data_IF_353775292347
#
_entry.id   IF_353775292347
#
_cell.length_a   1.000
_cell.length_b   1.000
_cell.length_c   1.000
_cell.angle_alpha   90.00
_cell.angle_beta   90.00
_cell.angle_gamma   90.00
#
_symmetry.space_group_name_H-M   'P 1'
#
loop_
_entity.id
_entity.type
_entity.pdbx_description
1 polymer ?
#
# COMPACT_ATOMS: atom_id res chain seq x y z
N UNK A 1 -33.33 -19.82 -8.52
CA UNK A 1 -32.97 -18.85 -7.49
C UNK A 1 -32.06 -20.25 -6.21
N UNK A 2 -30.75 -19.08 -6.49
CA UNK A 2 -29.55 -20.11 -5.64
C UNK A 2 -29.20 -19.36 -4.38
N UNK A 3 -28.34 -20.48 -3.63
CA UNK A 3 -28.60 -20.45 -2.19
C UNK A 3 -27.45 -20.78 -1.96
N UNK A 4 -26.34 -19.57 -0.76
CA UNK A 4 -25.24 -19.52 -0.74
C UNK A 4 -24.47 -20.97 0.48
N UNK A 5 -24.51 -22.09 -0.15
CA UNK A 5 -23.87 -22.73 1.33
C UNK A 5 -22.65 -22.39 1.91
N UNK A 6 -21.67 -22.29 1.51
CA UNK A 6 -20.09 -21.66 2.04
C UNK A 6 -19.77 -20.64 2.07
N UNK A 7 -19.42 -20.26 2.88
CA UNK A 7 -18.97 -18.88 3.20
C UNK A 7 -20.02 -17.65 3.68
N UNK A 8 -19.26 -16.06 3.26
CA UNK A 8 -20.47 -15.23 3.07
C UNK A 8 -20.51 -14.65 1.80
N UNK A 9 -21.79 -13.59 1.67
CA UNK A 9 -22.09 -13.38 0.29
C UNK A 9 -21.16 -11.95 -0.25
N UNK A 10 -20.63 -12.39 -0.72
CA UNK A 10 -19.50 -10.92 -1.67
C UNK A 10 -20.62 -10.10 -1.76
N UNK A 11 -20.58 -8.37 -1.11
CA UNK A 11 -21.60 -7.52 -1.14
C UNK A 11 -22.67 -7.54 -0.03
N UNK A 12 -22.81 -8.50 0.73
CA UNK A 12 -23.35 -8.53 1.78
C UNK A 12 -23.49 -7.14 2.59
N UNK A 13 -23.99 -6.39 3.13
CA UNK A 13 -23.76 -5.70 4.94
C UNK A 13 -22.88 -5.88 5.18
N UNK A 14 -23.29 -7.67 6.06
CA UNK A 14 -22.95 -7.81 7.35
C UNK A 14 -21.09 -8.66 6.39
N UNK A 15 -21.10 -8.91 5.17
CA UNK A 15 -20.22 -9.95 5.09
C UNK A 15 -18.76 -9.40 5.82
N UNK A 16 -18.38 -8.28 5.06
CA UNK A 16 -17.22 -7.45 5.79
C UNK A 16 -16.83 -8.06 6.92
N UNK A 17 -17.98 -7.64 7.72
CA UNK A 17 -17.89 -7.93 9.50
C UNK A 17 -17.50 -9.50 10.01
N UNK A 18 -18.71 -9.69 9.46
CA UNK A 18 -18.85 -11.71 9.78
C UNK A 18 -17.35 -12.01 9.52
N UNK A 19 -16.49 -12.08 8.19
CA UNK A 19 -15.25 -12.29 7.45
C UNK A 19 -14.34 -11.61 8.91
N UNK A 20 -14.55 -10.29 9.21
CA UNK A 20 -13.12 -9.85 10.30
C UNK A 20 -13.70 -10.84 11.27
N UNK A 21 -14.31 -10.42 11.76
CA UNK A 21 -14.86 -11.86 13.08
C UNK A 21 -14.33 -13.21 13.10
N UNK A 22 -14.57 -13.35 12.14
CA UNK A 22 -13.34 -15.25 11.70
C UNK A 22 -12.53 -14.91 11.59
N UNK A 23 -11.76 -14.28 10.73
CA UNK A 23 -10.45 -14.29 10.90
C UNK A 23 -9.80 -13.83 12.15
N UNK A 24 -10.57 -12.58 12.98
CA UNK A 24 -9.73 -12.55 14.64
C UNK A 24 -9.86 -13.54 15.00
N UNK A 25 -10.96 -14.60 14.88
CA UNK A 25 -10.45 -15.68 15.92
C UNK A 25 -10.27 -16.80 15.54
N UNK A 26 -9.38 -17.00 14.48
CA UNK A 26 -8.31 -17.28 13.67
C UNK A 26 -7.15 -17.45 14.55
N UNK A 27 -6.80 -15.77 14.04
CA UNK A 27 -5.72 -15.41 14.62
C UNK A 27 -5.70 -15.44 15.99
N UNK A 28 -6.49 -14.88 17.31
CA UNK A 28 -6.51 -15.66 18.56
C UNK A 28 -6.48 -16.90 18.68
N UNK A 29 -6.66 -17.68 18.23
CA UNK A 29 -6.20 -18.97 18.49
C UNK A 29 -5.12 -19.59 18.26
N UNK A 30 -4.62 -18.99 16.76
CA UNK A 30 -3.16 -19.34 16.48
C UNK A 30 -1.77 -18.59 17.11
N UNK A 31 -2.40 -17.93 17.83
CA UNK A 31 -1.19 -16.28 17.84
C UNK A 31 -0.29 -16.89 18.61
N UNK A 32 -0.48 -17.74 19.49
CA UNK A 32 0.41 -18.10 21.00
C UNK A 32 1.43 -19.31 19.66
N UNK A 33 0.94 -20.66 19.21
CA UNK A 33 1.27 -21.50 18.19
C UNK A 33 2.52 -20.59 17.24
N UNK A 34 2.01 -19.53 16.61
CA UNK A 34 2.76 -19.39 15.43
C UNK A 34 3.80 -18.40 16.11
N UNK A 35 3.69 -17.71 17.31
CA UNK A 35 4.88 -16.85 18.45
C UNK A 35 6.05 -17.90 18.08
N UNK A 36 5.42 -19.05 18.90
CA UNK A 36 6.62 -20.41 19.36
C UNK A 36 7.41 -21.00 17.92
N UNK A 37 6.24 -20.45 16.74
CA UNK A 37 6.93 -21.12 15.40
C UNK A 37 8.22 -19.93 14.67
N UNK A 38 8.41 -19.06 15.62
CA UNK A 38 9.17 -17.70 14.90
C UNK A 38 8.21 -16.86 14.36
N UNK A 39 7.10 -16.34 14.68
CA UNK A 39 6.48 -15.02 13.71
C UNK A 39 6.85 -13.91 15.53
N UNK A 40 7.44 -13.26 14.68
CA UNK A 40 7.73 -11.78 15.71
C UNK A 40 6.57 -10.89 15.71
N UNK A 41 6.00 -10.54 14.86
CA UNK A 41 4.98 -9.43 14.57
C UNK A 41 3.91 -9.64 13.68
N UNK A 42 2.85 -9.67 13.58
CA UNK A 42 1.79 -10.21 12.61
C UNK A 42 0.54 -8.69 12.74
N UNK A 43 0.88 -8.39 11.61
CA UNK A 43 -0.19 -7.19 10.86
C UNK A 43 -1.14 -7.48 9.87
N UNK A 44 -2.64 -7.11 10.18
CA UNK A 44 -3.75 -7.75 9.05
C UNK A 44 -4.39 -5.83 8.94
N UNK A 45 -4.59 -6.46 7.22
CA UNK A 45 -5.51 -5.45 6.81
C UNK A 45 -6.38 -6.38 5.57
N UNK A 46 -7.69 -6.04 6.30
CA UNK A 46 -8.75 -6.96 5.60
C UNK A 46 -8.46 -8.44 5.76
N UNK A 47 -8.42 -8.86 4.45
CA UNK A 47 -7.91 -10.25 4.00
C UNK A 47 -6.18 -9.84 3.92
N UNK A 48 -5.33 -9.28 3.61
CA UNK A 48 -4.21 -9.35 3.52
C UNK A 48 -2.68 -9.42 4.53
N UNK A 49 -2.06 -10.01 4.91
CA UNK A 49 -1.36 -10.11 6.35
C UNK A 49 0.22 -9.52 6.14
N UNK A 50 0.85 -8.92 6.27
CA UNK A 50 2.07 -8.46 6.87
C UNK A 50 3.10 -9.22 7.95
N UNK A 51 4.00 -10.34 8.04
CA UNK A 51 3.92 -10.82 9.00
C UNK A 51 5.60 -10.86 8.95
N UNK A 52 6.50 -10.71 10.10
CA UNK A 52 7.49 -10.65 10.41
C UNK A 52 8.19 -11.85 10.94
N UNK A 53 9.08 -12.78 10.65
CA UNK A 53 9.52 -14.13 11.25
C UNK A 53 11.30 -14.16 11.27
N UNK A 54 11.58 -14.97 12.15
CA UNK A 54 13.09 -15.12 12.18
C UNK A 54 13.32 -15.82 11.50
N UNK A 55 15.11 -14.90 11.14
CA UNK A 55 15.30 -15.24 10.06
C UNK A 55 15.83 -17.04 10.17
N UNK A 56 15.64 -18.06 11.20
CA UNK A 56 15.89 -19.06 10.99
C UNK A 56 14.23 -19.96 10.63
N UNK A 57 13.18 -19.09 10.67
CA UNK A 57 11.53 -20.21 10.27
C UNK A 57 11.90 -19.52 8.84
N UNK A 58 11.17 -20.99 8.62
CA UNK A 58 10.68 -20.99 6.87
C UNK A 58 9.14 -20.63 7.14
N UNK A 59 8.79 -19.52 6.21
CA UNK A 59 7.61 -19.07 5.88
C UNK A 59 7.10 -20.33 5.42
N UNK A 60 7.20 -21.42 5.00
CA UNK A 60 6.22 -22.60 4.74
C UNK A 60 5.93 -23.04 5.92
N UNK A 61 6.65 -23.22 7.41
CA UNK A 61 5.89 -23.67 8.65
C UNK A 61 4.68 -22.84 8.74
N UNK A 62 5.03 -22.02 8.58
CA UNK A 62 3.74 -20.64 9.49
C UNK A 62 2.73 -20.82 8.59
N UNK A 63 2.86 -21.08 7.35
CA UNK A 63 1.66 -21.49 6.52
C UNK A 63 0.83 -22.63 6.68
N UNK A 64 1.53 -23.44 7.00
CA UNK A 64 1.21 -24.80 7.03
C UNK A 64 0.21 -24.95 8.33
N UNK A 65 0.84 -24.02 9.52
CA UNK A 65 -0.04 -23.71 10.70
C UNK A 65 -1.32 -23.14 10.72
N UNK A 66 -1.51 -21.92 9.75
CA UNK A 66 -2.11 -21.62 8.91
C UNK A 66 -3.47 -22.06 7.68
N UNK A 67 -2.73 -23.16 6.95
CA UNK A 67 -3.59 -24.08 6.27
C UNK A 67 -4.34 -24.98 6.78
N UNK A 68 -4.03 -25.34 8.08
CA UNK A 68 -4.40 -26.70 9.18
C UNK A 68 -5.97 -25.93 9.63
N UNK A 69 -6.34 -24.84 9.89
CA UNK A 69 -7.27 -24.43 10.51
C UNK A 69 -8.62 -25.00 10.18
N UNK A 70 -8.88 -24.15 8.54
CA UNK A 70 -9.96 -24.40 8.58
C UNK A 70 -10.10 -24.60 6.55
N UNK A 71 -10.67 -26.06 6.47
CA UNK A 71 -10.51 -26.92 5.32
C UNK A 71 -10.94 -25.87 4.03
N UNK A 72 -11.74 -24.48 4.14
CA UNK A 72 -12.50 -23.65 3.42
C UNK A 72 -11.60 -22.46 3.03
N UNK A 73 -10.71 -21.95 4.27
CA UNK A 73 -9.79 -21.25 3.89
C UNK A 73 -8.04 -21.45 3.49
N UNK A 74 -7.85 -20.51 2.81
CA UNK A 74 -6.03 -20.54 2.24
C UNK A 74 -5.68 -19.73 2.21
N UNK A 75 -4.56 -19.79 2.86
CA UNK A 75 -3.20 -18.46 2.80
C UNK A 75 -2.30 -18.96 1.61
N UNK A 76 -1.77 -17.84 1.38
CA UNK A 76 -0.61 -17.71 -0.04
C UNK A 76 0.16 -17.14 1.17
N UNK A 77 1.66 -17.03 0.47
CA UNK A 77 2.67 -15.96 0.84
C UNK A 77 3.29 -15.33 0.04
N UNK A 78 4.33 -14.45 -0.03
CA UNK A 78 5.69 -13.70 -1.42
C UNK A 78 6.16 -13.77 0.01
N UNK A 79 7.37 -13.96 -0.16
CA UNK A 79 8.84 -13.77 0.41
C UNK A 79 9.49 -12.15 -0.09
N UNK A 80 9.87 -11.27 1.04
CA UNK A 80 10.92 -10.50 0.24
C UNK A 80 11.51 -10.96 -0.68
N UNK A 81 11.89 -10.06 -1.53
CA UNK A 81 13.08 -10.01 -2.47
C UNK A 81 13.89 -8.52 -2.34
N UNK A 82 15.40 -9.36 -2.13
CA UNK A 82 16.22 -8.17 -1.34
C UNK A 82 15.58 -7.07 -0.56
N UNK A 83 15.41 -7.69 0.27
CA UNK A 83 14.98 -6.77 1.72
C UNK A 83 13.52 -5.97 1.18
N UNK A 84 12.83 -5.85 0.10
CA UNK A 84 11.90 -5.62 -0.05
C UNK A 84 10.55 -6.78 -0.43
N UNK A 85 9.33 -5.81 -0.16
CA UNK A 85 8.09 -6.56 -0.49
C UNK A 85 6.92 -5.94 -0.63
N UNK A 86 6.33 -5.71 -1.26
CA UNK A 86 5.19 -5.14 -1.70
C UNK A 86 4.12 -5.51 -0.18
N UNK A 87 3.28 -4.31 0.32
CA UNK A 87 2.11 -4.78 0.63
C UNK A 87 0.69 -3.43 0.89
N UNK A 88 -0.38 -4.15 0.21
CA UNK A 88 -0.95 -2.99 -0.23
C UNK A 88 -0.96 -2.17 -1.20
N UNK A 89 -0.61 -0.58 -1.03
CA UNK A 89 -0.22 0.03 -1.75
C UNK A 89 1.16 0.87 -1.51
N UNK A 90 1.83 -0.19 -0.85
CA UNK A 90 3.44 0.38 -0.17
C UNK A 90 4.63 -0.32 -0.65
N UNK A 91 5.19 0.18 -1.37
CA UNK A 91 6.43 -1.03 -1.34
C UNK A 91 6.92 -0.39 0.15
N UNK A 92 7.68 -1.54 0.71
CA UNK A 92 8.31 -1.42 1.86
C UNK A 92 10.01 -2.34 2.04
N UNK A 93 10.89 -1.53 2.24
CA UNK A 93 12.47 -2.11 1.90
C UNK A 93 12.74 -1.86 3.46
N UNK A 94 13.34 -2.73 3.71
CA UNK A 94 14.58 -3.22 4.90
C UNK A 94 15.85 -1.92 5.01
N UNK A 95 15.68 -1.42 5.62
CA UNK A 95 17.45 -0.05 5.09
C UNK A 95 17.93 -1.01 6.66
N UNK A 96 18.84 -1.63 6.30
CA UNK A 96 20.07 -1.88 6.84
C UNK A 96 20.73 -0.70 7.63
N UNK A 97 21.30 0.02 6.96
CA UNK A 97 21.87 1.25 7.79
C UNK A 97 20.75 1.78 8.71
N UNK A 98 19.67 2.16 8.80
CA UNK A 98 18.85 2.98 9.64
C UNK A 98 18.21 1.65 10.78
N UNK A 99 18.34 0.45 10.41
CA UNK A 99 17.07 -0.50 10.99
C UNK A 99 15.86 -0.33 11.17
N UNK A 100 15.30 0.55 10.17
CA UNK A 100 13.91 0.74 9.94
C UNK A 100 13.66 0.66 8.75
N UNK A 101 12.32 0.27 8.09
CA UNK A 101 11.78 0.59 7.33
C UNK A 101 11.81 1.79 6.17
N UNK A 102 11.92 1.77 5.17
CA UNK A 102 11.25 2.48 4.11
C UNK A 102 10.40 2.69 3.31
N UNK A 103 9.75 3.24 2.91
CA UNK A 103 8.12 3.16 2.35
C UNK A 103 8.43 3.90 1.09
N UNK A 104 7.74 3.45 0.02
CA UNK A 104 7.54 4.03 -1.35
C UNK A 104 6.20 4.00 -1.63
N UNK A 105 5.94 4.60 -2.60
CA UNK A 105 4.71 4.07 -3.44
C UNK A 105 4.47 2.55 -4.61
N UNK A 106 3.38 1.72 -4.07
CA UNK A 106 3.80 0.58 -5.02
C UNK A 106 2.56 0.92 -5.57
N UNK A 107 2.79 0.33 -7.18
CA UNK A 107 1.58 -0.15 -8.37
C UNK A 107 2.12 -1.19 -9.07
N UNK A 108 0.82 -2.05 -8.63
CA UNK A 108 0.71 -3.75 -9.35
C UNK A 108 1.26 -3.31 -10.81
N UNK A 109 1.96 -4.37 -11.79
CA UNK A 109 2.10 -4.45 -12.70
C UNK A 109 1.03 -4.10 -13.47
N UNK A 110 0.00 -4.61 -13.36
CA UNK A 110 -1.84 -4.00 -13.90
C UNK A 110 -1.66 -2.64 -14.16
N UNK A 111 -1.50 -1.40 -13.50
CA UNK A 111 -1.43 -0.36 -13.54
C UNK A 111 -1.05 0.29 -14.42
N UNK A 112 -1.86 0.78 -15.19
CA UNK A 112 -1.76 0.85 -16.89
C UNK A 112 -1.10 2.69 -16.94
N UNK A 113 -1.72 3.39 -15.58
CA UNK A 113 -1.28 4.86 -15.25
C UNK A 113 -2.38 5.79 -16.39
N UNK A 114 -3.51 4.61 -17.08
CA UNK A 114 -4.78 5.98 -17.70
C UNK A 114 -5.56 6.30 -16.44
N UNK A 115 -5.48 7.67 -17.14
CA UNK A 115 -6.51 8.86 -16.09
C UNK A 115 -7.58 9.29 -16.87
N UNK A 116 -8.12 10.53 -16.37
CA UNK A 116 -8.72 10.95 -17.40
C UNK A 116 -7.93 12.01 -18.29
N UNK A 117 -7.95 11.99 -19.37
CA UNK A 117 -7.40 12.70 -20.38
C UNK A 117 -7.52 14.22 -20.40
N UNK A 118 -6.83 14.97 -20.63
CA UNK A 118 -6.59 16.50 -20.95
C UNK A 118 -7.55 16.46 -21.65
N UNK A 119 -7.53 16.39 -22.24
CA UNK A 119 -8.33 16.79 -23.72
C UNK A 119 -10.01 16.65 -23.92
N UNK A 120 -10.12 15.72 -22.42
CA UNK A 120 -11.70 15.63 -22.38
C UNK A 120 -12.68 16.27 -21.76
N UNK A 121 -13.90 16.41 -22.13
CA UNK A 121 -15.04 17.49 -21.91
C UNK A 121 -15.20 17.19 -20.57
N UNK A 122 -14.76 17.45 -19.84
CA UNK A 122 -14.98 16.89 -18.40
C UNK A 122 -14.91 18.74 -17.50
N UNK A 123 -14.91 18.94 -16.41
CA UNK A 123 -14.67 19.85 -15.54
C UNK A 123 -13.51 19.85 -15.34
N UNK A 124 -12.51 20.95 -15.10
CA UNK A 124 -10.83 20.65 -14.43
C UNK A 124 -11.11 20.46 -13.14
N UNK A 125 -12.26 20.47 -12.15
CA UNK A 125 -12.13 19.67 -10.88
C UNK A 125 -11.98 18.19 -11.14
N UNK A 126 -12.58 17.50 -12.05
CA UNK A 126 -12.17 16.21 -12.61
C UNK A 126 -10.61 15.59 -12.64
N UNK A 127 -10.47 16.48 -13.37
CA UNK A 127 -9.09 16.27 -14.20
C UNK A 127 -7.51 16.69 -13.23
N UNK A 128 -8.19 17.50 -12.10
CA UNK A 128 -7.71 17.62 -10.87
C UNK A 128 -7.76 16.47 -9.61
N UNK A 129 -9.11 15.88 -9.86
CA UNK A 129 -9.28 14.74 -8.62
C UNK A 129 -8.53 13.71 -9.19
N UNK A 130 -8.42 13.42 -10.50
CA UNK A 130 -7.26 12.52 -10.79
C UNK A 130 -5.85 12.59 -10.29
N UNK A 131 -5.18 13.60 -10.29
CA UNK A 131 -3.60 14.14 -9.90
C UNK A 131 -3.92 14.19 -8.24
N UNK A 132 -4.89 14.75 -8.01
CA UNK A 132 -4.89 15.57 -6.32
C UNK A 132 -4.22 13.94 -5.80
N UNK A 133 -5.09 12.77 -5.53
CA UNK A 133 -4.70 11.58 -4.33
C UNK A 133 -3.68 10.83 -4.88
N UNK A 134 -2.98 10.78 -6.03
CA UNK A 134 -1.92 10.49 -6.15
C UNK A 134 -0.44 11.12 -5.19
N UNK A 135 -0.78 12.45 -5.31
CA UNK A 135 -0.06 13.77 -4.81
C UNK A 135 -0.08 13.34 -3.62
N UNK A 136 -1.08 13.60 -2.78
CA UNK A 136 -1.16 13.11 -1.40
C UNK A 136 -1.10 11.87 -0.69
N UNK A 137 -1.03 10.46 -2.08
CA UNK A 137 -0.57 9.45 -1.48
C UNK A 137 0.86 9.05 -1.60
N UNK A 138 1.67 9.56 -2.29
CA UNK A 138 2.96 9.82 -2.72
C UNK A 138 3.39 10.80 -1.33
N UNK A 139 2.87 11.61 -0.48
CA UNK A 139 3.31 12.51 0.79
C UNK A 139 2.96 11.74 1.71
N UNK A 140 1.84 10.88 1.96
CA UNK A 140 1.26 10.05 2.59
C UNK A 140 2.59 8.53 3.49
N UNK A 141 2.46 7.76 1.82
CA UNK A 141 3.30 6.63 1.81
C UNK A 141 5.02 6.75 1.72
N UNK A 142 5.44 7.73 1.22
CA UNK A 142 7.25 8.06 0.93
C UNK A 142 7.99 8.56 2.07
N UNK A 143 8.38 7.36 2.56
CA UNK A 143 9.26 8.20 3.89
C UNK A 143 10.63 8.28 3.63
N UNK A 144 11.16 8.65 2.24
CA UNK A 144 12.28 9.52 2.31
C UNK A 144 12.21 10.39 0.80
N UNK A 145 13.07 11.51 0.86
CA UNK A 145 13.03 12.40 0.12
C UNK A 145 13.49 11.87 -1.58
N UNK A 146 14.00 10.94 -1.18
CA UNK A 146 14.67 10.17 -2.56
C UNK A 146 13.55 9.86 -3.01
N UNK A 147 12.68 9.02 -2.37
CA UNK A 147 11.56 7.88 -2.49
C UNK A 147 10.06 9.02 -3.20
N UNK A 148 10.17 10.13 -2.44
CA UNK A 148 9.22 10.94 -2.66
C UNK A 148 9.49 11.87 -4.32
N UNK A 149 10.63 12.14 -4.45
CA UNK A 149 11.13 12.98 -5.72
C UNK A 149 10.71 11.69 -6.50
N UNK A 150 11.59 10.79 -7.07
CA UNK A 150 11.27 9.80 -7.75
C UNK A 150 9.84 9.64 -7.67
N UNK A 151 8.71 9.49 -6.81
CA UNK A 151 7.34 9.44 -7.19
C UNK A 151 6.74 10.70 -7.99
N UNK A 152 6.95 11.47 -7.42
CA UNK A 152 6.65 12.81 -8.22
C UNK A 152 6.64 12.79 -9.64
N UNK A 153 7.88 12.52 -9.79
CA UNK A 153 8.66 12.16 -11.28
C UNK A 153 7.41 10.99 -11.89
N UNK A 154 7.05 9.81 -11.44
CA UNK A 154 6.46 8.97 -12.06
C UNK A 154 5.02 9.68 -12.24
N UNK A 155 4.23 10.60 -11.42
CA UNK A 155 3.31 11.42 -11.44
C UNK A 155 3.14 12.42 -12.68
N UNK A 156 4.33 12.80 -12.84
CA UNK A 156 4.25 14.02 -14.17
C UNK A 156 4.59 13.04 -15.17
N UNK A 157 5.22 11.95 -15.43
CA UNK A 157 5.00 10.88 -16.83
C UNK A 157 3.81 10.69 -16.70
N UNK A 158 2.79 9.75 -15.68
CA UNK A 158 1.60 9.94 -16.06
C UNK A 158 0.63 10.44 -16.70
N UNK A 159 1.37 12.10 -15.79
CA UNK A 159 0.01 13.01 -16.61
C UNK A 159 0.65 13.49 -17.87
N UNK A 160 1.54 13.39 -18.34
CA UNK A 160 2.15 13.78 -19.55
C UNK A 160 1.52 13.07 -20.90
N UNK A 161 1.43 11.21 -20.21
CA UNK A 161 1.17 10.18 -20.90
C UNK A 161 -0.51 10.57 -21.18
N UNK A 162 -1.21 11.30 -20.13
CA UNK A 162 -2.93 11.41 -20.52
C UNK A 162 -2.65 12.88 -21.15
N UNK A 163 -2.02 13.62 -21.49
CA UNK A 163 -2.02 15.03 -21.80
C UNK A 163 -1.92 16.18 -20.79
N UNK A 164 -2.02 16.30 -19.91
CA UNK A 164 -1.84 17.04 -18.65
C UNK A 164 -0.35 17.77 -18.75
N UNK A 165 -0.66 19.19 -19.18
CA UNK A 165 0.43 20.43 -18.76
C UNK A 165 0.96 19.80 -17.74
N UNK A 166 2.68 19.75 -17.72
CA UNK A 166 3.45 20.08 -16.51
C UNK A 166 3.25 20.74 -15.64
N UNK A 167 2.80 22.07 -15.45
CA UNK A 167 2.81 23.45 -15.21
C UNK A 167 1.55 23.16 -13.98
N UNK A 168 1.13 22.45 -14.54
CA UNK A 168 -0.63 21.90 -13.82
C UNK A 168 -0.26 21.29 -12.84
N UNK A 169 0.17 20.13 -13.41
CA UNK A 169 0.97 18.85 -12.26
C UNK A 169 1.53 19.45 -11.34
N UNK A 170 3.28 20.31 -11.60
CA UNK A 170 3.64 20.94 -10.76
C UNK A 170 3.46 22.14 -9.81
N UNK A 171 2.07 22.58 -10.07
CA UNK A 171 1.31 23.41 -9.41
C UNK A 171 0.51 22.76 -8.26
N UNK A 172 0.19 21.66 -8.75
CA UNK A 172 -0.79 20.81 -7.85
C UNK A 172 0.63 20.47 -7.10
N UNK A 173 1.51 19.71 -6.89
CA UNK A 173 2.58 19.21 -5.95
C UNK A 173 2.91 20.28 -5.05
N UNK A 174 3.16 21.57 -5.77
CA UNK A 174 3.53 22.57 -4.75
C UNK A 174 2.32 23.09 -3.59
N UNK A 175 1.23 22.78 -4.02
CA UNK A 175 -0.05 23.08 -3.06
C UNK A 175 -0.06 22.11 -1.99
N UNK A 176 0.75 20.83 -2.63
CA UNK A 176 0.51 19.37 -2.27
C UNK A 176 1.36 19.60 -0.68
N UNK A 177 2.81 19.83 -1.30
CA UNK A 177 3.85 20.25 -0.51
C UNK A 177 3.31 21.22 0.64
N UNK A 178 2.96 22.53 0.41
CA UNK A 178 2.48 23.34 1.18
C UNK A 178 2.02 22.85 2.62
N UNK A 179 0.55 22.14 1.84
CA UNK A 179 -0.58 21.70 3.10
C UNK A 179 0.11 20.66 3.84
N UNK A 180 1.47 19.63 3.49
CA UNK A 180 1.94 18.81 4.04
C UNK A 180 2.89 19.47 5.25
N UNK A 181 3.33 20.34 4.58
CA UNK A 181 4.08 21.41 5.93
C UNK A 181 3.79 21.76 6.76
N UNK A 182 2.24 22.22 6.79
CA UNK A 182 1.37 23.06 7.54
C UNK A 182 1.02 21.90 8.51
N UNK A 183 0.93 20.73 8.34
CA UNK A 183 0.11 19.22 8.97
C UNK A 183 1.33 19.29 9.99
N UNK A 184 1.92 18.89 9.45
CA UNK A 184 3.23 17.59 10.33
C UNK A 184 4.08 18.65 10.91
N UNK A 185 3.98 19.91 10.96
CA UNK A 185 4.98 20.75 11.92
C UNK A 185 6.42 20.65 11.79
N UNK A 186 6.88 19.71 10.74
CA UNK A 186 8.57 19.51 10.26
C UNK A 186 8.68 20.53 9.59
N UNK A 187 9.87 21.00 9.81
CA UNK A 187 10.51 21.39 8.74
C UNK A 187 11.30 20.70 8.03
N UNK A 188 10.66 19.95 7.18
CA UNK A 188 11.40 19.06 5.89
C UNK A 188 12.19 19.71 5.39
N UNK A 189 14.00 20.06 5.07
CA UNK A 189 14.38 21.05 4.46
C UNK A 189 14.15 20.57 2.98
N UNK A 190 13.51 21.70 2.59
CA UNK A 190 12.59 21.46 0.93
C UNK A 190 13.65 22.84 -0.18
N UNK A 191 15.04 22.85 0.13
CA UNK A 191 15.27 23.77 -0.61
C UNK A 191 16.09 23.16 -1.68
N UNK A 192 16.19 21.41 -1.38
CA UNK A 192 16.52 20.70 -2.92
C UNK A 192 15.62 20.88 -3.98
N UNK A 193 14.23 21.26 -3.81
CA UNK A 193 13.71 21.07 -5.12
C UNK A 193 13.93 22.36 -5.67
N UNK A 194 14.52 23.48 -5.91
CA UNK A 194 15.67 24.33 -6.60
C UNK A 194 16.68 23.80 -7.44
N UNK A 195 17.16 22.35 -7.79
CA UNK A 195 17.58 21.84 -8.40
C UNK A 195 17.66 21.16 -9.36
N UNK A 196 16.58 21.27 -10.65
CA UNK A 196 16.93 20.98 -11.85
C UNK A 196 15.66 21.59 -12.38
#
# INVERSE_FOLDING_TARGET
MYVQHNGVAMGAPLAPIIADIFMSHLEETLMDRLKESGVCEWYRYVDDTFVLIEPITKAENVLEILNNFHPSISFTHQLETNGSLPFLDVWVTRSTETKKFQTAVYRKETFTGLMIKWDSFVPVSYKKASVVPMIQRALAMCSTYSSLAIEFENIRQIGLHNGYPLSFIDTRIGIGLTRHKQQTGHNINWEAFNVV
#
